data_IF_555357938375
#
_entry.id   IF_555357938375
#
_cell.length_a   1.000
_cell.length_b   1.000
_cell.length_c   1.000
_cell.angle_alpha   90.00
_cell.angle_beta   90.00
_cell.angle_gamma   90.00
#
_symmetry.space_group_name_H-M   'P 1'
#
loop_
_entity.id
_entity.type
_entity.pdbx_description
1 polymer ?
#
# COMPACT_ATOMS: atom_id res chain seq x y z
N UNK A 1 15.13 3.03 20.11
CA UNK A 1 14.03 2.18 19.55
C UNK A 1 12.80 2.10 20.17
N UNK A 2 12.06 2.61 18.95
CA UNK A 2 10.21 1.81 19.28
C UNK A 2 9.82 2.87 17.54
N UNK A 3 9.75 1.66 17.13
CA UNK A 3 8.46 1.95 15.69
C UNK A 3 7.39 1.68 16.96
N UNK A 4 6.15 2.77 16.14
CA UNK A 4 4.93 2.82 17.04
C UNK A 4 4.31 1.31 16.80
N UNK A 5 5.03 -0.08 17.26
CA UNK A 5 4.61 -1.46 17.24
C UNK A 5 3.19 -1.74 17.04
N UNK A 6 2.17 -0.46 17.85
CA UNK A 6 0.93 -1.11 17.12
C UNK A 6 0.58 -0.67 14.69
N UNK A 7 1.78 0.10 14.61
CA UNK A 7 1.62 -0.08 13.23
C UNK A 7 1.93 -0.92 12.48
N UNK A 8 3.09 -2.00 12.76
CA UNK A 8 3.84 -2.78 12.13
C UNK A 8 2.94 -4.56 12.48
N UNK A 9 2.68 -4.16 13.55
CA UNK A 9 1.34 -5.23 14.14
C UNK A 9 0.13 -4.95 13.51
N UNK A 10 -0.18 -4.17 13.26
CA UNK A 10 -1.20 -3.70 12.41
C UNK A 10 -1.02 -4.66 11.16
N UNK A 11 -0.22 -4.01 10.33
CA UNK A 11 0.62 -4.09 8.80
C UNK A 11 0.35 -5.77 8.93
N UNK A 12 1.47 -6.52 9.22
CA UNK A 12 1.73 -7.96 9.91
C UNK A 12 0.30 -8.53 9.64
N UNK A 13 -0.68 -8.16 10.48
CA UNK A 13 -2.07 -8.81 10.72
C UNK A 13 -2.83 -8.42 8.93
N UNK A 14 -2.34 -7.29 8.17
CA UNK A 14 -3.49 -6.95 7.11
C UNK A 14 -3.58 -8.28 6.39
N UNK A 15 -5.02 -8.70 6.14
CA UNK A 15 -5.35 -9.60 4.88
C UNK A 15 -4.36 -9.77 3.45
N UNK A 16 -4.24 -10.80 2.97
CA UNK A 16 -3.27 -10.85 1.69
C UNK A 16 -1.77 -10.41 1.86
N UNK A 17 -1.10 -11.79 2.65
CA UNK A 17 0.44 -11.91 2.10
C UNK A 17 0.81 -11.87 0.86
N UNK A 18 1.98 -11.49 0.44
CA UNK A 18 2.61 -12.18 -1.26
C UNK A 18 2.98 -13.55 -1.11
N UNK A 19 3.55 -13.80 -0.41
CA UNK A 19 3.95 -14.95 0.00
C UNK A 19 4.04 -15.63 1.87
N UNK A 20 3.64 -16.68 1.98
CA UNK A 20 3.64 -16.96 3.34
C UNK A 20 4.33 -18.74 3.62
N UNK A 21 4.88 -18.64 4.17
CA UNK A 21 5.34 -19.88 5.02
C UNK A 21 6.21 -20.23 6.10
N UNK A 22 6.54 -21.67 6.95
CA UNK A 22 7.46 -21.85 7.16
C UNK A 22 9.02 -21.92 7.03
N UNK A 23 9.69 -20.96 7.20
CA UNK A 23 11.15 -21.54 6.99
C UNK A 23 12.10 -21.73 8.33
N UNK A 24 13.19 -22.39 8.29
CA UNK A 24 14.41 -22.46 9.40
C UNK A 24 15.27 -21.56 9.09
N UNK A 25 15.11 -20.54 10.24
CA UNK A 25 15.72 -18.80 10.30
C UNK A 25 17.52 -19.67 11.16
N UNK A 26 18.48 -19.10 10.53
CA UNK A 26 19.67 -18.86 11.40
C UNK A 26 19.83 -18.40 12.54
N UNK A 27 19.71 -18.87 14.09
CA UNK A 27 20.19 -18.24 15.26
C UNK A 27 21.60 -18.74 15.70
N UNK A 28 22.40 -17.73 16.14
CA UNK A 28 23.40 -18.28 16.62
C UNK A 28 24.45 -19.71 15.76
N UNK A 29 24.14 -20.59 15.62
CA UNK A 29 24.58 -22.14 15.92
C UNK A 29 23.46 -22.76 15.40
N UNK A 30 22.26 -22.67 15.86
CA UNK A 30 21.21 -23.06 15.01
C UNK A 30 20.42 -22.67 14.25
N UNK A 31 19.32 -24.05 13.52
CA UNK A 31 18.48 -23.43 12.69
C UNK A 31 17.15 -23.10 13.67
N UNK A 32 16.36 -22.77 13.26
CA UNK A 32 14.78 -22.38 14.24
C UNK A 32 13.59 -22.28 13.51
N UNK A 33 13.12 -22.80 13.38
CA UNK A 33 11.65 -23.17 12.69
C UNK A 33 10.75 -21.61 12.82
N UNK A 34 10.12 -20.57 12.09
CA UNK A 34 9.62 -19.56 12.22
C UNK A 34 8.60 -19.74 11.26
N UNK A 35 7.47 -18.99 11.18
CA UNK A 35 6.25 -18.39 10.27
C UNK A 35 6.41 -17.04 9.97
N UNK A 36 7.10 -17.17 8.26
CA UNK A 36 7.39 -15.61 7.92
C UNK A 36 5.91 -15.31 7.01
N UNK A 37 5.75 -13.89 6.77
CA UNK A 37 4.95 -13.53 5.96
C UNK A 37 5.46 -12.26 5.08
N UNK A 38 5.69 -12.21 3.81
CA UNK A 38 6.10 -11.36 2.84
C UNK A 38 4.75 -10.10 2.35
N UNK A 39 5.23 -9.29 2.68
CA UNK A 39 4.24 -8.42 2.20
C UNK A 39 4.92 -6.89 1.64
N UNK A 40 4.76 -6.68 0.46
CA UNK A 40 5.54 -5.65 -0.17
C UNK A 40 7.25 -6.17 -0.32
N UNK A 41 8.01 -4.99 0.03
CA UNK A 41 9.11 -5.25 0.66
C UNK A 41 9.94 -5.67 1.84
N UNK A 42 8.61 -5.92 2.71
CA UNK A 42 8.43 -6.16 3.92
C UNK A 42 8.68 -7.52 4.25
N UNK A 43 9.50 -8.32 4.96
CA UNK A 43 9.32 -9.95 5.37
C UNK A 43 9.22 -9.96 7.08
N UNK A 44 8.21 -10.15 7.26
CA UNK A 44 7.60 -10.64 8.54
C UNK A 44 7.83 -12.37 9.24
N UNK A 45 8.43 -12.09 10.69
CA UNK A 45 8.44 -13.80 11.11
C UNK A 45 7.87 -13.68 12.55
N UNK A 46 7.45 -14.80 12.72
CA UNK A 46 6.77 -15.28 14.11
C UNK A 46 6.94 -16.14 14.51
N UNK A 47 6.75 -16.56 15.99
CA UNK A 47 7.01 -18.02 16.12
C UNK A 47 6.04 -19.11 16.19
N UNK A 48 5.01 -18.51 15.50
CA UNK A 48 4.08 -19.54 14.94
C UNK A 48 2.73 -18.76 14.03
N UNK A 49 2.12 -19.95 13.58
CA UNK A 49 0.91 -18.95 11.89
C UNK A 49 0.35 -17.67 12.89
N UNK A 50 -0.16 -18.37 14.01
CA UNK A 50 -1.46 -17.53 14.83
C UNK A 50 -1.36 -16.35 15.58
N UNK A 51 0.02 -16.17 15.74
CA UNK A 51 0.76 -14.98 15.94
C UNK A 51 0.52 -13.75 15.67
N UNK A 52 -0.07 -12.92 16.50
CA UNK A 52 -0.10 -11.55 15.75
C UNK A 52 0.81 -10.35 15.82
N UNK A 53 1.64 -10.80 16.77
CA UNK A 53 3.07 -9.80 17.18
C UNK A 53 4.07 -10.16 16.45
N UNK A 54 4.95 -9.93 15.50
CA UNK A 54 6.27 -10.42 14.60
C UNK A 54 6.94 -10.15 15.67
N UNK A 55 8.12 -11.44 15.87
CA UNK A 55 9.21 -11.36 16.16
C UNK A 55 10.23 -10.66 15.66
N UNK A 56 10.11 -9.85 14.35
CA UNK A 56 11.18 -9.03 13.74
C UNK A 56 10.53 -8.85 12.16
N UNK A 57 11.11 -7.81 11.80
CA UNK A 57 10.98 -7.27 10.47
C UNK A 57 12.61 -7.58 9.59
N UNK A 58 12.34 -8.09 8.47
CA UNK A 58 13.11 -7.51 7.56
C UNK A 58 12.85 -6.75 6.37
N UNK A 59 14.02 -5.50 5.90
CA UNK A 59 13.68 -4.70 5.03
C UNK A 59 14.06 -5.37 3.89
N UNK A 60 13.67 -5.92 2.80
CA UNK A 60 14.01 -6.47 1.39
C UNK A 60 14.71 -5.49 0.22
N UNK A 61 14.48 -4.25 0.54
CA UNK A 61 15.14 -2.88 -0.12
C UNK A 61 16.39 -3.26 -0.01
N UNK A 62 17.26 -3.03 -1.62
CA UNK A 62 18.75 -3.32 -1.70
C UNK A 62 19.55 -4.84 -0.67
N UNK A 63 18.69 -5.52 -0.80
CA UNK A 63 18.89 -6.76 -0.54
C UNK A 63 19.57 -7.73 -1.86
N UNK A 64 20.50 -8.48 -1.86
CA UNK A 64 20.71 -9.62 -2.96
C UNK A 64 20.29 -11.06 -2.24
N UNK A 65 19.35 -12.06 -2.67
CA UNK A 65 18.92 -13.52 -2.86
C UNK A 65 19.85 -14.01 -3.33
N UNK A 66 20.71 -15.12 -2.46
CA UNK A 66 21.68 -15.75 -3.27
C UNK A 66 21.17 -17.63 -2.86
N UNK A 67 21.65 -18.40 -3.51
CA UNK A 67 21.36 -19.77 -3.05
C UNK A 67 22.58 -19.99 -2.03
N UNK A 68 22.72 -21.14 -1.04
CA UNK A 68 23.54 -21.19 -0.39
C UNK A 68 23.68 -23.33 -0.38
N UNK A 69 23.76 -23.66 -1.84
CA UNK A 69 23.52 -24.73 -1.98
C UNK A 69 24.90 -25.58 -1.50
N UNK A 70 25.85 -25.27 -1.16
CA UNK A 70 27.40 -25.77 -0.16
C UNK A 70 27.12 -26.38 1.29
N UNK A 71 26.44 -25.10 2.26
CA UNK A 71 25.86 -25.57 2.86
C UNK A 71 24.75 -26.67 3.49
N UNK A 72 23.48 -25.82 3.24
CA UNK A 72 22.63 -26.01 3.37
C UNK A 72 21.77 -26.94 2.09
N UNK A 73 21.34 -27.69 2.62
CA UNK A 73 19.90 -28.46 1.65
C UNK A 73 19.03 -27.97 1.38
N UNK A 74 18.29 -27.15 0.45
CA UNK A 74 17.38 -26.09 0.02
C UNK A 74 17.65 -24.66 1.00
N UNK A 75 18.86 -24.42 1.47
CA UNK A 75 18.94 -23.14 1.62
C UNK A 75 19.38 -22.07 0.74
N UNK A 76 18.97 -21.14 1.20
CA UNK A 76 19.24 -19.74 0.59
C UNK A 76 19.61 -18.35 1.20
N UNK A 77 20.33 -17.17 1.05
CA UNK A 77 20.74 -16.69 2.15
C UNK A 77 20.45 -14.82 1.55
N UNK A 78 19.98 -13.85 2.41
CA UNK A 78 19.46 -12.45 2.22
C UNK A 78 20.66 -11.34 2.44
N UNK A 79 21.44 -11.34 1.68
CA UNK A 79 22.34 -10.64 1.91
C UNK A 79 22.34 -8.77 2.02
N UNK A 80 22.72 -7.95 2.59
CA UNK A 80 22.64 -6.91 3.32
C UNK A 80 23.87 -6.17 3.00
N UNK A 81 23.24 -4.69 1.92
CA UNK A 81 24.40 -4.74 1.01
C UNK A 81 24.89 -3.39 2.08
N UNK A 82 25.82 -3.48 2.51
CA UNK A 82 26.30 -2.38 4.14
C UNK A 82 27.86 -2.63 4.41
N UNK A 83 28.59 -2.06 5.21
CA UNK A 83 30.33 -2.39 5.48
C UNK A 83 30.19 -3.52 6.47
N UNK A 84 29.00 -4.45 6.64
CA UNK A 84 29.29 -5.45 7.30
C UNK A 84 28.92 -6.66 6.88
N UNK A 85 28.85 -6.85 6.27
CA UNK A 85 28.60 -7.95 5.29
C UNK A 85 27.22 -9.34 5.34
N UNK A 86 26.70 -8.23 6.72
CA UNK A 86 25.50 -9.15 7.50
C UNK A 86 24.82 -9.85 6.40
N UNK A 87 24.08 -11.21 6.89
CA UNK A 87 23.52 -12.09 5.85
C UNK A 87 22.87 -13.13 6.74
N UNK A 88 21.27 -13.19 6.34
CA UNK A 88 20.47 -14.17 6.75
C UNK A 88 20.30 -15.28 6.29
N UNK A 89 20.65 -16.40 6.91
CA UNK A 89 20.83 -17.40 5.81
C UNK A 89 19.70 -18.05 6.35
N UNK A 90 18.25 -18.81 5.36
CA UNK A 90 17.10 -19.28 5.55
C UNK A 90 17.17 -20.59 5.04
N UNK A 91 16.33 -21.50 5.79
CA UNK A 91 16.16 -23.61 4.72
C UNK A 91 14.78 -23.39 4.92
N UNK A 92 14.14 -23.48 3.41
CA UNK A 92 12.76 -23.86 2.88
C UNK A 92 12.89 -25.53 3.35
N UNK A 93 11.40 -26.21 3.44
CA UNK A 93 11.03 -27.24 3.59
C UNK A 93 11.32 -28.56 2.61
N UNK A 94 11.59 -27.86 1.63
CA UNK A 94 11.84 -28.76 0.26
C UNK A 94 11.91 -27.93 -0.98
N UNK A 95 12.33 -28.26 -2.08
CA UNK A 95 12.90 -27.72 -3.43
C UNK A 95 12.09 -26.88 -4.07
N UNK A 96 10.75 -27.35 -4.21
CA UNK A 96 9.78 -26.29 -4.67
C UNK A 96 9.32 -25.15 -4.03
N UNK A 97 9.34 -25.00 -2.22
CA UNK A 97 9.24 -24.31 -1.66
C UNK A 97 10.21 -23.55 -1.32
N UNK A 98 11.57 -23.81 -1.45
CA UNK A 98 12.98 -22.71 -1.53
C UNK A 98 12.78 -21.92 -3.19
N UNK A 99 12.22 -22.93 -4.49
CA UNK A 99 11.95 -21.78 -5.43
C UNK A 99 10.94 -21.08 -5.26
N UNK A 100 9.69 -21.22 -4.50
CA UNK A 100 8.55 -19.97 -4.60
C UNK A 100 9.22 -18.67 -3.76
N UNK A 101 9.58 -19.25 -2.23
CA UNK A 101 10.72 -18.18 -1.42
C UNK A 101 11.31 -17.56 -2.21
N UNK A 102 12.29 -18.23 -2.90
CA UNK A 102 13.99 -17.28 -4.03
C UNK A 102 12.90 -16.47 -4.73
N UNK A 103 11.31 -17.09 -5.46
CA UNK A 103 11.37 -15.72 -6.49
C UNK A 103 10.54 -15.25 -6.21
N UNK A 104 9.73 -14.77 -4.58
CA UNK A 104 9.02 -14.42 -4.08
C UNK A 104 9.66 -12.61 -3.19
N UNK A 105 10.86 -13.58 -3.09
CA UNK A 105 11.79 -12.30 -2.20
C UNK A 105 13.01 -12.27 -3.32
N UNK A 106 12.98 -12.24 -4.21
CA UNK A 106 13.55 -11.53 -5.36
C UNK A 106 12.76 -10.48 -6.21
N UNK A 107 11.63 -10.85 -6.09
CA UNK A 107 10.43 -9.41 -6.83
C UNK A 107 9.79 -8.82 -6.38
N UNK A 108 10.02 -8.80 -4.73
CA UNK A 108 9.62 -7.84 -3.87
C UNK A 108 10.08 -6.26 -3.72
N UNK A 109 11.53 -6.68 -4.47
CA UNK A 109 12.10 -5.19 -4.63
C UNK A 109 11.62 -4.24 -5.30
N UNK A 110 11.86 -3.15 -5.21
CA UNK A 110 11.20 -2.09 -5.86
C UNK A 110 11.90 -1.95 -7.28
N UNK A 111 12.95 -2.12 -7.81
CA UNK A 111 13.56 -2.01 -9.13
C UNK A 111 12.40 -3.05 -9.95
N UNK A 112 11.86 -4.96 -9.31
CA UNK A 112 10.81 -5.67 -10.03
C UNK A 112 9.19 -4.70 -9.93
N UNK A 113 8.71 -3.88 -9.48
CA UNK A 113 8.37 -2.77 -9.84
C UNK A 113 8.39 -2.27 -10.69
N UNK A 114 9.51 -1.25 -11.22
CA UNK A 114 9.87 -0.87 -12.30
C UNK A 114 10.06 -1.21 -13.69
N UNK A 115 10.09 -2.40 -13.37
CA UNK A 115 10.38 -3.47 -14.61
C UNK A 115 9.46 -3.74 -15.30
N UNK A 116 8.13 -4.00 -14.57
CA UNK A 116 6.98 -4.04 -14.71
C UNK A 116 5.79 -3.02 -15.39
N UNK A 117 6.63 -1.97 -14.64
CA UNK A 117 5.84 -0.54 -15.35
C UNK A 117 6.49 -0.70 -16.57
N UNK A 118 7.90 -0.56 -16.62
CA UNK A 118 8.73 -0.18 -18.20
C UNK A 118 7.94 -1.11 -18.96
N UNK A 119 7.81 -2.36 -19.12
CA UNK A 119 7.28 -3.16 -19.87
C UNK A 119 5.70 -3.17 -20.00
N UNK A 120 4.43 -3.10 -19.01
CA UNK A 120 3.00 -2.47 -19.27
C UNK A 120 3.18 -0.58 -20.07
N UNK A 121 4.22 0.15 -20.22
CA UNK A 121 3.67 1.21 -20.81
C UNK A 121 4.27 0.90 -22.48
N UNK A 122 5.72 0.04 -22.46
CA UNK A 122 6.05 -0.69 -23.86
C UNK A 122 4.93 -1.17 -24.31
N UNK A 123 4.00 -2.12 -23.95
CA UNK A 123 2.98 -2.92 -24.59
C UNK A 123 1.99 -1.58 -24.69
N UNK A 124 1.83 -0.74 -24.27
CA UNK A 124 0.60 0.30 -24.01
C UNK A 124 1.11 1.07 -25.64
N UNK A 125 2.55 1.76 -25.91
CA UNK A 125 2.87 2.04 -26.93
C UNK A 125 2.79 0.95 -28.54
N UNK A 126 2.94 -0.19 -28.17
CA UNK A 126 2.82 -1.30 -29.20
C UNK A 126 1.33 -1.11 -29.55
N UNK A 127 -0.09 -1.11 -28.43
CA UNK A 127 -0.85 -1.36 -28.91
C UNK A 127 -1.25 0.49 -29.63
N UNK A 128 -1.14 0.94 -29.19
CA UNK A 128 -1.64 2.71 -29.66
C UNK A 128 -1.18 3.02 -31.35
N UNK A 129 0.59 2.32 -31.70
CA UNK A 129 0.69 2.44 -32.90
C UNK A 129 -0.25 1.20 -33.62
N UNK A 130 -0.77 0.41 -33.03
CA UNK A 130 -1.70 -0.29 -34.23
C UNK A 130 -3.16 0.15 -34.21
N UNK A 131 -3.36 0.27 -33.07
CA UNK A 131 -4.87 1.05 -33.11
C UNK A 131 -5.07 2.57 -33.87
N UNK A 132 -4.18 3.45 -34.29
CA UNK A 132 -3.73 4.43 -34.53
C UNK A 132 -4.59 5.60 -33.83
N UNK A 133 -5.10 5.64 -32.93
CA UNK A 133 -5.32 5.87 -31.50
C UNK A 133 -4.07 6.78 -30.62
N UNK A 134 -3.94 8.45 -31.16
CA UNK A 134 -3.06 8.65 -30.48
C UNK A 134 -3.01 9.86 -29.17
N UNK A 135 -3.28 8.80 -28.29
CA UNK A 135 -3.14 8.85 -26.91
C UNK A 135 -2.58 9.78 -26.45
N UNK A 136 -1.94 10.87 -26.37
CA UNK A 136 -1.21 11.33 -25.73
C UNK A 136 -0.41 10.82 -24.46
N UNK A 137 -0.41 9.64 -24.29
CA UNK A 137 -0.04 8.41 -23.35
C UNK A 137 1.52 9.30 -22.49
N UNK A 138 0.67 9.64 -21.41
CA UNK A 138 1.50 10.72 -20.47
C UNK A 138 2.75 9.32 -19.61
N UNK A 139 3.83 9.32 -20.05
CA UNK A 139 4.49 8.35 -19.51
C UNK A 139 4.27 7.92 -17.73
N UNK A 140 3.53 6.78 -17.36
CA UNK A 140 3.20 6.37 -16.35
C UNK A 140 4.37 6.35 -15.32
N UNK A 141 4.21 7.09 -14.23
CA UNK A 141 5.52 7.13 -13.14
C UNK A 141 4.99 6.17 -11.74
N UNK A 142 5.58 5.61 -11.13
CA UNK A 142 5.05 5.01 -9.70
C UNK A 142 4.59 6.01 -8.86
N UNK A 143 3.23 6.47 -8.41
CA UNK A 143 2.98 6.60 -7.65
C UNK A 143 3.32 6.08 -6.54
N UNK A 144 4.28 6.81 -5.18
CA UNK A 144 4.76 6.25 -4.46
C UNK A 144 4.67 6.96 -3.04
N UNK A 145 4.39 7.06 -2.06
CA UNK A 145 4.93 7.54 -0.68
C UNK A 145 5.61 7.13 0.10
N UNK A 146 6.96 7.90 -0.30
CA UNK A 146 7.81 6.96 0.71
C UNK A 146 8.45 7.80 2.62
N UNK A 147 8.30 6.92 2.94
CA UNK A 147 8.74 7.05 4.31
C UNK A 147 10.65 6.68 4.68
N UNK A 148 11.16 7.37 4.94
CA UNK A 148 12.73 6.76 5.19
C UNK A 148 12.40 6.87 6.69
N UNK A 149 12.70 5.60 6.86
CA UNK A 149 13.09 5.29 8.12
C UNK A 149 14.61 5.18 8.59
N UNK A 150 14.97 5.43 9.48
CA UNK A 150 16.39 4.95 10.79
C UNK A 150 16.50 3.81 10.75
N UNK A 151 18.19 3.29 11.01
CA UNK A 151 18.15 1.69 10.94
C UNK A 151 17.57 1.10 12.40
N UNK A 152 16.86 2.20 13.43
CA UNK A 152 15.68 1.53 14.45
C UNK A 152 14.38 1.86 14.22
N UNK A 153 14.03 1.90 13.09
CA UNK A 153 12.78 2.39 12.59
C UNK A 153 11.90 3.39 12.42
N UNK A 154 12.85 4.52 13.38
CA UNK A 154 12.36 6.32 13.50
C UNK A 154 11.54 6.38 12.11
N UNK A 155 10.87 7.44 11.87
CA UNK A 155 10.56 7.92 10.56
C UNK A 155 11.27 9.25 10.42
N UNK A 156 12.27 9.43 9.60
CA UNK A 156 13.07 10.58 9.48
C UNK A 156 12.20 11.71 9.26
N UNK A 157 11.57 12.71 10.07
CA UNK A 157 10.92 13.65 9.68
C UNK A 157 11.44 14.66 9.15
N UNK A 158 12.87 15.15 8.34
CA UNK A 158 13.63 15.97 8.06
C UNK A 158 14.37 15.42 6.42
N UNK A 159 13.23 14.93 6.22
CA UNK A 159 13.95 14.29 4.54
C UNK A 159 13.32 15.85 3.51
N UNK A 160 14.04 16.52 2.74
CA UNK A 160 13.27 17.18 1.67
C UNK A 160 13.04 16.21 0.61
N UNK A 161 11.79 16.63 0.35
CA UNK A 161 11.46 16.22 -1.27
C UNK A 161 12.14 15.74 -2.37
N UNK A 162 13.26 16.81 -2.58
CA UNK A 162 14.65 16.75 -3.38
C UNK A 162 15.24 15.51 -3.47
N UNK A 163 15.62 15.23 -2.09
CA UNK A 163 16.39 13.67 -2.23
C UNK A 163 15.54 12.75 -2.11
N UNK A 164 14.49 12.36 -2.75
CA UNK A 164 14.02 10.99 -2.85
C UNK A 164 13.92 11.17 -4.19
N UNK A 165 14.73 10.02 -5.08
CA UNK A 165 15.14 9.43 -6.48
C UNK A 165 13.76 9.04 -6.91
N UNK A 166 13.14 8.66 -6.43
CA UNK A 166 12.33 7.21 -7.16
C UNK A 166 10.65 7.79 -6.24
N UNK A 167 9.98 7.16 -6.93
CA UNK A 167 8.56 6.91 -7.10
C UNK A 167 7.72 8.41 -6.58
N UNK A 168 8.22 9.37 -7.78
CA UNK A 168 7.22 11.13 -7.64
C UNK A 168 6.38 10.96 -7.88
N UNK A 169 5.24 11.35 -7.88
CA UNK A 169 4.06 12.00 -8.32
C UNK A 169 3.83 13.05 -8.99
N UNK A 170 2.97 13.20 -10.09
CA UNK A 170 3.13 15.07 -10.37
C UNK A 170 2.47 15.24 -9.50
N UNK A 171 2.11 15.34 -8.80
CA UNK A 171 0.67 16.03 -7.58
C UNK A 171 2.09 16.13 -6.63
N UNK A 172 2.91 15.61 -6.56
CA UNK A 172 4.25 16.18 -5.57
C UNK A 172 4.75 17.65 -6.04
N UNK A 173 4.84 17.90 -7.04
CA UNK A 173 5.24 19.17 -8.14
C UNK A 173 4.47 19.88 -8.19
N UNK A 174 3.19 19.97 -7.90
CA UNK A 174 2.09 20.91 -8.46
C UNK A 174 2.06 22.21 -7.75
N UNK A 175 2.76 22.07 -6.47
CA UNK A 175 2.60 23.86 -6.13
C UNK A 175 4.23 24.24 -5.46
N UNK A 176 4.59 24.92 -6.83
CA UNK A 176 5.26 26.09 -6.54
C UNK A 176 3.99 27.53 -5.93
N UNK A 177 3.73 26.88 -4.89
CA UNK A 177 3.21 28.41 -4.33
C UNK A 177 2.15 28.53 -3.67
N UNK A 178 1.51 27.49 -3.64
CA UNK A 178 -0.04 27.04 -2.99
C UNK A 178 0.01 26.87 -1.14
N UNK A 179 -1.03 27.25 -0.62
CA UNK A 179 -0.99 26.88 0.80
C UNK A 179 -1.11 25.28 1.12
N UNK A 180 -0.78 24.88 0.33
CA UNK A 180 -1.00 23.05 0.33
C UNK A 180 0.73 22.91 0.07
N UNK A 181 2.02 23.54 0.25
CA UNK A 181 3.00 23.00 -0.19
C UNK A 181 3.76 22.41 1.47
N UNK A 182 3.29 22.17 2.37
CA UNK A 182 3.94 21.35 3.51
C UNK A 182 2.77 20.29 4.07
N UNK A 183 1.86 19.41 3.33
CA UNK A 183 1.50 18.66 3.98
C UNK A 183 2.23 17.60 4.14
N UNK A 184 3.42 17.05 5.32
CA UNK A 184 4.08 15.99 5.47
C UNK A 184 3.48 14.69 5.09
N UNK A 185 4.07 14.12 4.41
CA UNK A 185 3.61 12.63 4.08
C UNK A 185 2.98 11.76 5.37
N UNK A 186 2.94 12.25 6.37
CA UNK A 186 2.14 11.83 7.86
C UNK A 186 0.66 12.07 7.83
N UNK A 187 0.33 13.33 6.94
CA UNK A 187 -1.16 14.08 7.39
C UNK A 187 -1.84 13.45 5.99
N UNK A 188 -1.27 12.72 5.35
CA UNK A 188 -2.17 11.17 4.24
C UNK A 188 -2.47 10.20 4.98
N UNK A 189 -1.35 10.01 5.79
CA UNK A 189 -1.87 8.53 7.27
C UNK A 189 -2.64 8.92 8.16
N UNK A 190 -3.14 10.42 8.05
CA UNK A 190 -3.78 10.93 9.66
C UNK A 190 -4.96 10.11 9.42
N UNK A 191 -5.65 9.26 10.23
CA UNK A 191 -7.02 8.95 10.32
C UNK A 191 -8.03 10.14 10.48
N UNK A 192 -7.55 11.17 10.96
CA UNK A 192 -8.66 12.35 11.03
C UNK A 192 -8.87 13.08 9.60
N UNK A 193 -8.37 12.92 8.70
CA UNK A 193 -8.72 13.24 7.04
C UNK A 193 -10.05 13.34 6.95
N UNK A 194 -10.70 14.22 5.95
CA UNK A 194 -11.78 14.21 5.67
C UNK A 194 -12.36 13.51 4.44
N UNK A 195 -11.36 12.97 3.84
CA UNK A 195 -11.23 11.18 3.10
C UNK A 195 -11.62 10.50 3.86
N UNK A 196 -10.95 10.69 4.45
CA UNK A 196 -11.03 8.74 5.54
C UNK A 196 -12.07 9.19 6.44
N UNK A 197 -12.68 10.04 6.97
CA UNK A 197 -13.82 10.50 7.79
C UNK A 197 -15.29 10.17 6.88
N UNK A 198 -15.13 10.27 5.69
CA UNK A 198 -16.03 10.26 4.70
C UNK A 198 -15.99 8.76 4.17
N UNK A 199 -15.09 7.86 4.10
CA UNK A 199 -15.04 6.64 4.39
C UNK A 199 -15.83 6.22 5.27
N UNK A 200 -15.40 5.93 6.44
CA UNK A 200 -15.91 5.61 7.88
C UNK A 200 -17.14 6.07 7.49
N UNK A 201 -17.55 7.22 7.10
CA UNK A 201 -19.22 7.56 7.52
C UNK A 201 -19.87 6.82 6.31
N UNK A 202 -19.58 6.68 4.90
CA UNK A 202 -20.02 5.62 4.08
C UNK A 202 -19.80 4.08 4.56
N UNK A 203 -19.01 3.48 4.87
CA UNK A 203 -18.84 2.37 5.66
C UNK A 203 -20.15 2.17 6.53
N UNK A 204 -20.25 3.11 7.55
CA UNK A 204 -21.52 3.10 8.78
C UNK A 204 -22.83 3.05 8.02
N UNK A 205 -23.11 3.92 6.90
CA UNK A 205 -24.55 4.01 5.90
C UNK A 205 -24.74 2.74 5.70
N UNK A 206 -23.52 2.20 4.10
CA UNK A 206 -23.81 0.58 4.07
C UNK A 206 -24.31 -0.11 5.22
N UNK A 207 -23.53 -0.26 6.36
CA UNK A 207 -23.38 -2.13 7.19
C UNK A 207 -24.48 -1.66 8.00
N UNK A 208 -25.42 -2.57 8.19
CA UNK A 208 -26.54 -2.75 9.28
C UNK A 208 -25.72 -2.39 10.89
N UNK A 209 -25.96 -1.81 11.77
CA UNK A 209 -25.84 -1.44 12.87
C UNK A 209 -26.67 -2.66 13.56
N UNK A 210 -25.87 -3.56 14.64
CA UNK A 210 -26.75 -4.46 15.55
C UNK A 210 -26.54 -4.07 16.76
N UNK A 211 -27.20 -4.36 18.04
CA UNK A 211 -27.05 -4.17 19.15
C UNK A 211 -26.15 -5.47 20.08
N UNK A 212 -26.03 -5.07 21.18
CA UNK A 212 -24.91 -6.31 21.94
C UNK A 212 -25.77 -8.13 22.47
N UNK A 213 -27.11 -8.01 21.55
CA UNK A 213 -27.44 -9.20 21.57
C UNK A 213 -27.74 -9.75 20.34
N UNK A 214 -27.45 -9.01 19.15
CA UNK A 214 -27.29 -9.26 17.51
C UNK A 214 -28.57 -8.68 16.80
N UNK A 215 -29.58 -7.84 17.43
CA UNK A 215 -30.43 -7.33 16.77
C UNK A 215 -30.46 -6.71 16.16
N UNK A 216 -30.88 -6.18 14.81
CA UNK A 216 -30.58 -5.21 14.07
C UNK A 216 -31.05 -3.78 14.52
N UNK A 217 -30.65 -2.76 14.81
CA UNK A 217 -31.26 -1.43 15.51
C UNK A 217 -30.99 -0.51 13.98
N UNK A 218 -29.79 -0.75 12.79
CA UNK A 218 -30.29 0.69 12.07
C UNK A 218 -29.83 -0.83 10.73
N UNK A 219 -30.49 -0.39 9.65
CA UNK A 219 -30.42 -1.41 8.63
C UNK A 219 -29.76 -0.78 7.43
N UNK A 220 -28.97 -1.23 6.59
CA UNK A 220 -27.73 -1.51 5.54
C UNK A 220 -28.66 0.02 4.81
N UNK A 221 -27.83 0.53 4.68
CA UNK A 221 -28.27 1.78 3.25
C UNK A 221 -29.32 2.70 3.71
N UNK A 222 -29.24 2.76 5.64
CA UNK A 222 -30.46 3.83 6.14
C UNK A 222 -28.89 4.99 6.77
N UNK A 223 -29.31 5.93 7.35
CA UNK A 223 -28.71 6.95 8.10
C UNK A 223 -28.71 6.40 9.89
N UNK A 224 -28.09 6.49 10.65
CA UNK A 224 -28.23 6.47 12.29
C UNK A 224 -28.61 7.56 12.65
N UNK A 225 -28.26 8.64 12.10
CA UNK A 225 -29.04 10.56 12.93
C UNK A 225 -28.62 11.04 11.66
N UNK A 226 -29.90 10.46 10.49
CA UNK A 226 -30.18 11.42 8.88
C UNK A 226 -29.58 13.11 9.38
N UNK A 227 -29.83 13.65 9.94
CA UNK A 227 -30.06 15.12 10.56
C UNK A 227 -28.29 15.01 10.60
N UNK A 228 -27.23 14.67 11.53
CA UNK A 228 -26.12 14.95 11.52
C UNK A 228 -25.03 14.71 10.72
N UNK A 229 -25.44 13.15 10.05
CA UNK A 229 -24.62 12.32 9.23
C UNK A 229 -24.83 13.07 7.79
N UNK A 230 -25.93 13.68 7.07
CA UNK A 230 -26.23 14.43 6.37
C UNK A 230 -25.52 15.61 6.25
N UNK A 231 -25.27 16.61 7.55
CA UNK A 231 -24.11 17.69 7.68
C UNK A 231 -23.06 17.10 7.54
N UNK A 232 -22.50 16.29 8.21
CA UNK A 232 -21.06 15.57 8.43
C UNK A 232 -20.50 15.30 6.45
N UNK A 233 -21.49 14.42 6.09
CA UNK A 233 -21.91 13.86 4.51
C UNK A 233 -21.53 15.22 3.57
N UNK A 234 -22.69 16.44 4.04
CA UNK A 234 -21.77 17.43 3.12
C UNK A 234 -20.69 18.32 3.14
N UNK A 235 -20.36 18.18 4.27
CA UNK A 235 -18.81 19.23 4.46
C UNK A 235 -17.68 18.44 4.30
N UNK A 236 -17.82 16.85 4.07
CA UNK A 236 -17.02 16.34 3.51
C UNK A 236 -16.76 15.94 2.13
N UNK A 237 -17.62 16.24 1.70
CA UNK A 237 -17.93 16.16 0.13
C UNK A 237 -17.44 16.99 -0.69
N UNK A 238 -17.70 18.71 0.36
CA UNK A 238 -17.44 19.89 -0.31
C UNK A 238 -15.69 19.84 -0.29
N UNK A 239 -15.36 19.20 0.97
CA UNK A 239 -13.57 19.46 0.97
C UNK A 239 -13.09 18.68 0.27
N UNK A 240 -13.60 17.62 -0.03
CA UNK A 240 -12.95 16.53 -1.01
C UNK A 240 -12.87 17.12 -2.35
N UNK A 241 -13.89 17.59 -2.88
CA UNK A 241 -14.56 18.14 -4.32
C UNK A 241 -13.31 19.43 -3.88
N UNK A 242 -12.92 20.19 -3.24
CA UNK A 242 -11.98 21.01 -3.47
C UNK A 242 -11.03 20.73 -3.49
N UNK A 243 -10.19 19.60 -3.15
CA UNK A 243 -9.00 19.16 -3.16
C UNK A 243 -9.09 18.60 -4.11
N UNK A 244 -9.64 17.93 -4.90
CA UNK A 244 -9.71 17.07 -6.59
C UNK A 244 -10.27 18.11 -7.63
N UNK A 245 -10.32 19.33 -7.00
CA UNK A 245 -11.22 20.05 -8.60
C UNK A 245 -9.94 20.82 -9.27
N UNK A 246 -8.60 20.82 -8.95
CA UNK A 246 -7.56 21.31 -9.63
C UNK A 246 -6.86 20.16 -10.55
N UNK A 247 -7.41 18.81 -9.62
CA UNK A 247 -6.58 17.76 -10.46
C UNK A 247 -7.60 17.07 -11.22
N UNK A 248 -8.39 17.62 -11.28
CA UNK A 248 -9.98 17.04 -12.12
C UNK A 248 -9.70 18.20 -13.13
N UNK A 249 -9.70 19.41 -13.09
CA UNK A 249 -9.47 20.12 -14.12
C UNK A 249 -8.28 20.31 -14.89
N UNK A 250 -6.81 19.86 -14.50
CA UNK A 250 -5.50 19.22 -14.98
C UNK A 250 -5.82 18.22 -16.24
N UNK A 251 -7.08 17.38 -15.93
CA UNK A 251 -6.53 15.44 -16.25
C UNK A 251 -7.28 16.17 -17.88
N UNK A 252 -6.54 15.96 -19.50
CA UNK A 252 -7.31 16.18 -20.28
C UNK A 252 -7.68 15.39 -20.64
N UNK A 253 -8.24 13.95 -20.29
CA UNK A 253 -9.23 13.37 -20.40
C UNK A 253 -10.77 13.32 -19.77
N UNK A 254 -11.21 14.46 -19.36
CA UNK A 254 -11.94 15.65 -18.49
C UNK A 254 -12.74 16.22 -19.08
N UNK A 255 -14.11 16.16 -19.40
CA UNK A 255 -14.55 17.61 -20.55
C UNK A 255 -15.06 18.38 -19.34
N UNK A 256 -14.83 19.80 -19.48
CA UNK A 256 -15.71 20.85 -18.93
C UNK A 256 -17.31 20.41 -19.20
N UNK A 257 -18.66 20.66 -18.45
CA UNK A 257 -19.67 20.75 -18.87
C UNK A 257 -19.91 21.74 -17.68
N UNK A 258 -21.05 22.82 -18.89
CA UNK A 258 -21.52 23.57 -18.57
C UNK A 258 -23.06 23.22 -17.40
N UNK A 259 -23.47 23.87 -16.43
CA UNK A 259 -24.63 23.61 -15.50
C UNK A 259 -25.44 24.04 -16.32
N UNK A 260 -27.14 23.90 -16.29
CA UNK A 260 -27.13 22.58 -15.96
C UNK A 260 -26.93 21.31 -16.60
N UNK A 261 -26.25 20.29 -15.74
CA UNK A 261 -26.05 18.89 -16.62
C UNK A 261 -26.92 17.65 -15.51
N UNK A 262 -27.39 17.43 -17.01
CA UNK A 262 -28.40 15.89 -16.37
C UNK A 262 -27.49 14.50 -16.61
N UNK A 263 -27.18 13.78 -15.61
CA UNK A 263 -26.43 12.91 -15.73
C UNK A 263 -27.58 11.55 -15.18
N UNK A 264 -27.61 11.05 -16.53
CA UNK A 264 -28.90 10.13 -16.57
C UNK A 264 -27.67 8.11 -16.29
N UNK A 265 -27.98 7.42 -15.47
CA UNK A 265 -27.10 6.33 -15.35
C UNK A 265 -27.16 5.33 -13.87
N UNK A 266 -27.06 4.45 -13.76
CA UNK A 266 -26.78 3.70 -12.71
C UNK A 266 -25.44 3.92 -11.91
N UNK A 267 -26.02 4.65 -11.11
CA UNK A 267 -24.91 5.21 -9.53
C UNK A 267 -24.85 3.88 -8.37
N UNK A 268 -26.02 2.90 -9.00
CA UNK A 268 -25.38 1.63 -7.60
C UNK A 268 -24.22 0.94 -7.69
N UNK A 269 -23.36 1.35 -8.55
CA UNK A 269 -22.40 0.23 -8.65
C UNK A 269 -21.50 0.74 -7.86
N UNK A 270 -20.61 2.07 -8.28
CA UNK A 270 -19.19 2.05 -7.77
C UNK A 270 -19.04 2.50 -5.81
N UNK A 271 -20.34 2.65 -5.17
CA UNK A 271 -19.57 2.11 -4.12
C UNK A 271 -19.01 0.75 -3.19
N UNK A 272 -19.23 -0.20 -3.76
CA UNK A 272 -18.73 -1.24 -3.78
C UNK A 272 -17.37 -1.86 -4.30
N UNK A 273 -16.91 -0.68 -5.38
CA UNK A 273 -15.74 -0.73 -6.46
C UNK A 273 -14.49 0.27 -5.85
N UNK A 274 -15.34 1.09 -5.02
CA UNK A 274 -14.30 1.74 -3.75
C UNK A 274 -14.13 1.29 -2.75
N UNK A 275 -15.34 0.36 -2.54
CA UNK A 275 -14.53 -0.74 -1.14
C UNK A 275 -13.36 -1.74 -1.65
N UNK A 276 -13.45 -1.62 -2.56
CA UNK A 276 -12.94 -3.11 -3.51
C UNK A 276 -11.35 -2.57 -3.98
N UNK A 277 -11.55 -1.44 -4.07
CA UNK A 277 -10.27 -0.65 -4.34
C UNK A 277 -9.94 -0.03 -3.10
N UNK A 278 -10.74 -0.16 -1.82
CA UNK A 278 -9.34 0.73 -0.52
C UNK A 278 -9.02 -0.67 0.34
N UNK A 279 -9.72 -2.01 -0.14
CA UNK A 279 -9.23 -3.18 0.02
C UNK A 279 -7.24 -3.67 -0.92
N UNK A 280 -7.73 -3.12 -1.90
CA UNK A 280 -6.96 -3.82 -2.72
C UNK A 280 -5.79 -2.68 -2.87
N UNK A 281 -5.63 -1.52 -3.24
CA UNK A 281 -5.01 -0.36 -3.44
C UNK A 281 -4.94 0.27 -2.14
N UNK A 282 -5.91 0.76 -1.44
CA UNK A 282 -5.03 1.32 -0.04
C UNK A 282 -5.12 0.51 0.93
N UNK A 283 -4.09 -0.34 0.48
CA UNK A 283 -3.68 -1.62 1.68
C UNK A 283 -3.10 -0.69 3.08
N UNK A 284 -2.27 0.14 2.99
CA UNK A 284 -1.74 1.06 3.72
C UNK A 284 -2.04 2.36 3.89
N UNK A 285 -3.30 2.51 3.22
CA UNK A 285 -4.29 4.08 3.71
C UNK A 285 -4.57 3.55 5.82
N UNK A 286 -4.63 4.91 6.28
CA UNK A 286 -5.08 4.71 7.70
C UNK A 286 -6.35 4.49 7.36
N UNK A 287 -6.93 3.36 8.56
CA UNK A 287 -8.55 2.80 8.64
C UNK A 287 -9.16 3.29 9.52
#
# INVERSE_FOLDING_TARGET
MEFNKNHLTVYSNLPQADYEGWLSKQESTKFLKKWFSLKGNILFYFQKSSDKEPLGIIILEGCSIELDECNNEFGFRIAFLGPQNKSLILIAEDHDSRIQWFTALSTANFSNMKYHISELQRQLDKRNKTTGLSFDCASYEIGGHIIKVDRFGNVNRATPFEDIEHARTPSVFVNEGGPYTKLESFNFFNENTKPNLMLELLQNFASPTKNQFGDIIKRAFEWNNPTEDLKKFKSYLTEICNLIIIILKSEPRLLEIDAPTFVFGDIHGNFQDILVFQEVFWKMGPK
#
